data_IF_559236368029
#
_entry.id   IF_559236368029
#
_cell.length_a   1.000
_cell.length_b   1.000
_cell.length_c   1.000
_cell.angle_alpha   90.00
_cell.angle_beta   90.00
_cell.angle_gamma   90.00
#
_symmetry.space_group_name_H-M   'P 1'
#
loop_
_entity.id
_entity.type
_entity.pdbx_description
1 polymer ?
#
# COMPACT_ATOMS: atom_id res chain seq x y z
N UNK A 1 -2.83 0.81 -35.38
CA UNK A 1 -1.99 0.88 -34.17
C UNK A 1 -1.79 -0.83 -33.37
N UNK A 2 -1.42 -1.58 -33.64
CA UNK A 2 -1.83 -2.58 -32.94
C UNK A 2 -1.63 -2.83 -31.44
N UNK A 3 -2.45 -3.70 -30.73
CA UNK A 3 -2.63 -3.89 -29.42
C UNK A 3 -1.42 -4.48 -28.91
N UNK A 4 -0.51 -5.13 -29.42
CA UNK A 4 0.67 -5.84 -29.20
C UNK A 4 1.54 -3.91 -28.52
N UNK A 5 1.48 -3.04 -29.65
CA UNK A 5 2.26 -1.56 -29.58
C UNK A 5 2.05 -1.13 -28.23
N UNK A 6 0.85 -0.61 -27.80
CA UNK A 6 -0.12 -0.28 -26.86
C UNK A 6 0.25 -1.23 -25.51
N UNK A 7 0.59 -2.59 -25.59
CA UNK A 7 0.75 -3.39 -24.62
C UNK A 7 2.27 -3.17 -24.16
N UNK A 8 3.46 -3.22 -25.23
CA UNK A 8 4.63 -3.13 -24.91
C UNK A 8 5.00 -1.54 -24.71
N UNK A 9 4.06 -0.80 -24.74
CA UNK A 9 4.67 1.06 -24.29
C UNK A 9 4.05 1.18 -22.70
N UNK A 10 3.01 0.06 -22.36
CA UNK A 10 2.62 -0.01 -21.10
C UNK A 10 3.30 -0.88 -20.10
N UNK A 11 4.07 -1.67 -20.89
CA UNK A 11 4.87 -3.26 -20.09
C UNK A 11 6.11 -2.34 -20.00
N UNK A 12 6.96 -1.81 -21.32
CA UNK A 12 8.47 -1.17 -21.49
C UNK A 12 8.31 0.08 -20.62
N UNK A 13 9.26 -0.16 -19.61
CA UNK A 13 9.95 0.43 -18.41
C UNK A 13 11.10 1.76 -19.43
N UNK A 14 10.13 2.48 -19.99
CA UNK A 14 11.15 3.26 -20.79
C UNK A 14 11.25 4.88 -19.94
N UNK A 15 11.17 4.51 -18.27
CA UNK A 15 10.98 5.48 -18.06
C UNK A 15 12.07 5.65 -16.90
N UNK A 16 12.63 7.11 -16.36
CA UNK A 16 13.82 6.85 -15.51
C UNK A 16 13.59 6.07 -14.22
N UNK A 17 14.66 5.40 -13.50
CA UNK A 17 14.80 4.42 -12.40
C UNK A 17 13.70 5.03 -11.33
N UNK A 18 14.50 6.54 -10.84
CA UNK A 18 13.13 7.53 -10.16
C UNK A 18 11.92 7.51 -10.32
N UNK A 19 11.64 7.87 -11.53
CA UNK A 19 9.86 8.00 -11.90
C UNK A 19 9.12 6.19 -11.79
N UNK A 20 10.03 5.20 -12.12
CA UNK A 20 9.48 3.79 -11.66
C UNK A 20 9.44 3.76 -10.04
N UNK A 21 10.60 3.65 -9.78
CA UNK A 21 10.34 3.69 -8.07
C UNK A 21 9.34 4.17 -6.97
N UNK A 22 9.25 5.85 -7.64
CA UNK A 22 8.36 6.26 -7.33
C UNK A 22 6.72 6.19 -7.66
N UNK A 23 6.52 5.67 -8.69
CA UNK A 23 5.68 5.26 -9.30
C UNK A 23 5.11 3.91 -8.27
N UNK A 24 5.99 3.06 -8.11
CA UNK A 24 5.77 1.47 -7.46
C UNK A 24 5.28 1.94 -5.83
N UNK A 25 6.12 2.62 -5.00
CA UNK A 25 5.84 3.33 -3.66
C UNK A 25 4.97 3.66 -3.01
N UNK A 26 4.63 4.66 -4.45
CA UNK A 26 3.09 5.57 -4.40
C UNK A 26 2.09 4.16 -4.26
N UNK A 27 2.01 3.12 -5.34
CA UNK A 27 1.40 2.67 -5.29
C UNK A 27 1.57 1.20 -3.65
N UNK A 28 2.36 1.13 -3.60
CA UNK A 28 2.37 0.46 -1.92
C UNK A 28 2.24 0.95 -1.55
N UNK A 29 2.27 1.86 -0.73
CA UNK A 29 1.38 3.52 -0.25
C UNK A 29 -0.22 3.49 -0.11
N UNK A 30 -0.76 3.24 -1.46
CA UNK A 30 -1.86 3.23 -1.31
C UNK A 30 -2.58 2.07 -1.17
N UNK A 31 -1.95 0.68 -1.45
CA UNK A 31 -2.34 -0.86 -1.38
C UNK A 31 -2.18 -0.91 0.17
N UNK A 32 -1.35 -0.47 0.92
CA UNK A 32 -1.58 -0.74 2.25
C UNK A 32 -2.18 0.36 3.13
N UNK A 33 -2.88 1.22 2.72
CA UNK A 33 -3.65 2.20 3.12
C UNK A 33 -4.94 2.22 3.77
N UNK A 34 -5.53 2.55 4.66
CA UNK A 34 -7.03 1.96 5.13
C UNK A 34 -8.14 2.18 4.35
N UNK A 35 -8.18 2.45 3.28
CA UNK A 35 -8.82 2.84 2.00
C UNK A 35 -9.45 1.95 1.27
N UNK A 36 -9.88 0.37 2.02
CA UNK A 36 -9.93 -0.79 1.85
C UNK A 36 -10.88 -0.64 0.63
N UNK A 37 -10.95 -1.28 -0.55
CA UNK A 37 -11.47 -1.42 -1.57
C UNK A 37 -12.03 -0.45 -2.62
N UNK A 38 -10.86 0.85 -2.16
CA UNK A 38 -10.57 2.07 -3.13
C UNK A 38 -9.08 1.91 -3.59
N UNK A 39 -8.37 1.17 -3.67
CA UNK A 39 -7.08 1.05 -3.81
C UNK A 39 -6.80 1.23 -5.29
N UNK A 40 -7.21 -0.36 -6.25
CA UNK A 40 -6.96 0.35 -7.43
C UNK A 40 -7.30 1.57 -8.06
N UNK A 41 -8.41 2.53 -7.77
CA UNK A 41 -9.46 3.31 -8.32
C UNK A 41 -8.28 4.87 -7.94
N UNK A 42 -7.78 4.64 -6.52
CA UNK A 42 -6.82 5.49 -6.56
C UNK A 42 -5.49 5.97 -6.74
N UNK A 43 -5.00 4.14 -6.85
CA UNK A 43 -4.01 4.12 -7.69
C UNK A 43 -4.13 4.66 -9.18
N UNK A 44 -4.95 4.09 -10.00
CA UNK A 44 -4.76 4.92 -11.23
C UNK A 44 -5.37 6.34 -11.31
N UNK A 45 -6.01 6.90 -9.65
CA UNK A 45 -6.31 8.41 -10.10
C UNK A 45 -4.77 9.19 -9.60
N UNK A 46 -4.02 8.45 -8.77
CA UNK A 46 -2.69 8.80 -8.13
C UNK A 46 -1.62 8.88 -9.99
N UNK A 47 -2.22 7.95 -10.27
CA UNK A 47 -0.60 7.54 -11.49
C UNK A 47 -1.20 8.56 -12.75
N UNK A 48 -2.61 9.23 -12.48
CA UNK A 48 -2.55 10.34 -13.80
C UNK A 48 -2.58 11.28 -13.08
N UNK A 49 -2.73 12.05 -11.95
CA UNK A 49 -2.51 13.01 -11.33
C UNK A 49 -1.03 13.77 -11.36
N UNK A 50 -0.19 12.03 -10.61
CA UNK A 50 1.57 12.66 -10.56
C UNK A 50 2.25 12.27 -11.78
N UNK A 51 1.43 11.88 -12.99
CA UNK A 51 2.12 11.49 -14.51
C UNK A 51 2.96 10.18 -13.94
N UNK A 52 2.60 9.25 -13.15
CA UNK A 52 3.22 7.89 -13.05
C UNK A 52 2.81 6.90 -13.69
N UNK A 53 3.96 5.87 -13.79
CA UNK A 53 4.26 4.97 -14.41
C UNK A 53 2.73 4.13 -14.12
N UNK A 54 1.18 3.90 -14.91
CA UNK A 54 0.08 3.14 -14.27
C UNK A 54 0.19 1.75 -13.92
N UNK A 55 1.18 1.10 -14.77
CA UNK A 55 1.21 -0.41 -15.10
C UNK A 55 2.30 -0.52 -13.39
N UNK A 56 2.98 0.10 -13.47
CA UNK A 56 3.94 0.09 -11.84
C UNK A 56 3.47 0.35 -10.97
N UNK A 57 2.56 1.49 -10.87
CA UNK A 57 1.50 1.39 -9.69
C UNK A 57 0.71 1.19 -9.06
N UNK A 58 -0.17 -0.07 -10.23
CA UNK A 58 -0.71 -1.06 -9.75
C UNK A 58 -0.52 -1.66 -9.49
N UNK A 59 1.08 -2.54 -9.61
CA UNK A 59 1.71 -3.56 -9.20
C UNK A 59 2.06 -3.08 -7.51
N UNK A 60 2.27 -2.01 -7.16
CA UNK A 60 2.28 -1.63 -6.21
C UNK A 60 1.29 -1.73 -5.31
N UNK A 61 0.34 -1.29 -6.14
CA UNK A 61 -1.20 -1.23 -5.05
C UNK A 61 -1.51 -2.85 -4.72
N UNK A 62 -1.07 -3.87 -5.64
CA UNK A 62 -1.24 -5.24 -5.75
C UNK A 62 -0.50 -5.97 -4.54
N UNK A 63 0.66 -5.32 -3.93
CA UNK A 63 1.39 -5.97 -2.61
C UNK A 63 -0.13 -6.28 -1.71
N UNK A 64 -0.61 -5.68 -0.98
CA UNK A 64 -2.47 -6.00 -1.02
C UNK A 64 -3.36 -6.82 -2.03
N UNK A 65 -3.39 -7.68 -2.12
CA UNK A 65 -4.30 -8.96 -2.19
C UNK A 65 -5.11 -9.60 -1.49
N UNK A 66 -5.93 -10.85 -1.96
CA UNK A 66 -6.31 -11.55 -1.04
C UNK A 66 -6.03 -12.26 0.15
N UNK A 67 -5.09 -12.94 -0.54
CA UNK A 67 -4.21 -13.76 -0.01
C UNK A 67 -3.03 -12.80 0.95
N UNK A 68 -2.76 -11.50 0.74
CA UNK A 68 -1.48 -10.97 1.66
C UNK A 68 -2.55 -9.77 2.71
N UNK A 69 -3.67 -9.69 2.47
CA UNK A 69 -4.22 -8.32 3.12
C UNK A 69 -5.21 -8.68 4.44
N UNK A 70 -4.98 -9.96 4.78
CA UNK A 70 -5.47 -10.60 6.25
C UNK A 70 -3.78 -10.35 7.09
N UNK A 71 -3.09 -11.18 6.85
CA UNK A 71 -1.57 -10.58 7.32
C UNK A 71 -0.79 -9.47 7.21
N UNK A 72 -1.23 -9.04 6.41
CA UNK A 72 -0.91 -7.04 6.69
C UNK A 72 -1.68 -6.42 7.44
N UNK A 73 -3.11 -6.40 7.29
CA UNK A 73 -3.28 -5.66 8.31
C UNK A 73 -3.55 -5.95 9.76
N UNK A 74 -3.61 -7.56 9.73
CA UNK A 74 -3.41 -7.69 11.31
C UNK A 74 -2.20 -7.22 11.86
N UNK A 75 -1.29 -7.47 11.26
CA UNK A 75 0.30 -6.70 11.79
C UNK A 75 0.27 -5.19 11.60
N UNK A 76 -0.29 -4.93 11.03
CA UNK A 76 -0.57 -3.28 11.11
C UNK A 76 -1.30 -2.95 12.17
N UNK A 77 -2.43 -3.19 12.27
CA UNK A 77 -3.59 -2.98 13.52
C UNK A 77 -2.64 -3.62 14.85
N UNK A 78 -2.03 -4.35 14.94
CA UNK A 78 -1.30 -4.56 16.15
C UNK A 78 -0.14 -4.04 16.32
N UNK A 79 0.58 -3.28 15.07
CA UNK A 79 1.62 -2.58 15.65
C UNK A 79 1.02 -1.09 16.15
N UNK A 80 0.11 -1.05 15.68
CA UNK A 80 -0.80 0.26 15.69
C UNK A 80 -1.66 0.36 17.17
N UNK A 81 -1.70 -0.65 17.12
CA UNK A 81 -2.07 -0.94 18.75
C UNK A 81 -1.08 -0.63 19.83
N UNK A 82 -0.06 -1.23 19.44
CA UNK A 82 1.06 -1.19 20.56
C UNK A 82 1.97 0.21 20.37
N UNK A 83 1.90 0.60 19.40
CA UNK A 83 2.06 2.09 19.21
C UNK A 83 1.24 3.47 20.45
N UNK A 84 -0.19 2.72 20.41
CA UNK A 84 -1.18 3.71 20.79
C UNK A 84 -1.19 3.39 22.17
N UNK A 85 -0.81 2.23 22.80
CA UNK A 85 -0.85 2.01 24.15
C UNK A 85 -1.98 1.48 24.34
N UNK A 86 -2.94 0.83 23.41
CA UNK A 86 -3.77 0.32 23.03
C UNK A 86 -3.53 -1.65 23.70
N UNK A 87 -4.10 -1.55 25.14
CA UNK A 87 -4.31 -3.39 25.26
C UNK A 87 -5.23 -3.93 24.88
N UNK A 88 -6.22 -3.87 24.88
CA UNK A 88 -7.20 -4.67 24.22
C UNK A 88 -7.96 -3.91 22.94
N UNK A 89 -7.39 -5.01 22.19
CA UNK A 89 -8.14 -4.81 20.34
C UNK A 89 -9.11 -5.09 20.44
N UNK A 90 -9.12 -6.41 21.27
CA UNK A 90 -11.10 -7.24 21.23
C UNK A 90 -11.18 -7.27 22.61
N UNK A 91 -11.93 -6.02 23.18
CA UNK A 91 -12.55 -6.38 24.13
C UNK A 91 -13.69 -7.43 24.12
N UNK A 92 -14.05 -7.89 25.83
CA UNK A 92 -14.88 -8.96 25.81
C UNK A 92 -16.32 -7.80 25.93
N UNK A 93 -17.12 -8.28 25.14
CA UNK A 93 -18.59 -7.62 24.24
C UNK A 93 -19.47 -7.77 25.53
N UNK A 94 -19.87 -6.85 26.26
CA UNK A 94 -21.23 -6.93 26.88
C UNK A 94 -22.58 -6.82 26.40
N UNK A 95 -22.80 -8.53 26.17
CA UNK A 95 -23.99 -8.74 25.42
C UNK A 95 -25.57 -8.43 25.91
N UNK A 96 -25.52 -7.93 26.92
CA UNK A 96 -26.75 -7.24 28.06
C UNK A 96 -26.59 -5.84 27.84
N UNK A 97 -25.68 -4.73 26.91
CA UNK A 97 -25.51 -3.51 27.27
C UNK A 97 -25.55 -2.97 25.63
N UNK A 98 -25.68 -3.72 24.99
CA UNK A 98 -25.33 -3.26 23.33
C UNK A 98 -26.43 -2.33 23.00
N UNK A 99 -25.53 -0.91 22.68
CA UNK A 99 -26.20 0.38 22.48
C UNK A 99 -25.35 0.96 21.36
N UNK A 100 -26.14 2.24 20.43
CA UNK A 100 -24.94 2.53 19.99
C UNK A 100 -23.78 2.97 20.12
N UNK A 101 -23.51 4.18 21.19
CA UNK A 101 -22.62 4.39 21.98
C UNK A 101 -21.58 3.83 22.59
N UNK A 102 -22.06 2.00 23.07
CA UNK A 102 -21.29 1.53 23.42
C UNK A 102 -20.37 0.79 22.04
N UNK A 103 -21.24 0.57 21.17
CA UNK A 103 -20.71 -0.28 19.37
C UNK A 103 -19.47 0.93 19.11
N UNK A 104 -20.04 2.52 19.08
CA UNK A 104 -19.27 3.32 18.83
C UNK A 104 -17.81 3.63 19.42
N UNK A 105 -18.18 3.54 20.76
CA UNK A 105 -16.58 3.06 21.49
C UNK A 105 -15.45 2.03 21.18
N UNK A 106 -16.56 0.72 21.11
CA UNK A 106 -15.87 -0.51 20.74
C UNK A 106 -15.43 -0.76 20.02
N UNK A 107 -16.00 -0.12 18.47
CA UNK A 107 -15.11 -0.14 17.01
C UNK A 107 -13.90 1.36 17.09
N UNK A 108 -13.65 2.20 18.23
CA UNK A 108 -12.78 3.50 18.11
C UNK A 108 -11.70 2.57 18.70
N UNK A 109 -11.81 1.18 19.57
CA UNK A 109 -10.79 0.59 20.12
C UNK A 109 -9.92 -0.38 18.90
N UNK A 110 -10.69 -0.31 17.79
CA UNK A 110 -9.96 -0.75 16.14
C UNK A 110 -9.51 -0.26 15.61
N UNK A 111 -10.65 0.66 15.43
CA UNK A 111 -10.57 1.57 13.98
C UNK A 111 -9.30 2.48 14.18
N UNK A 112 -8.81 3.38 15.60
CA UNK A 112 -7.75 3.98 15.87
C UNK A 112 -6.47 3.20 15.37
N UNK A 113 -6.04 1.99 15.76
CA UNK A 113 -5.28 1.27 15.77
C UNK A 113 -4.83 0.73 14.33
N UNK A 114 -6.10 0.21 13.92
CA UNK A 114 -5.78 0.15 12.63
C UNK A 114 -5.55 1.30 11.27
N UNK A 115 -6.17 2.60 11.58
CA UNK A 115 -5.98 3.66 10.65
C UNK A 115 -4.53 4.12 11.21
N UNK A 116 -4.15 4.52 12.12
CA UNK A 116 -2.72 4.57 12.33
C UNK A 116 -1.14 3.92 12.11
N UNK A 117 -1.44 2.60 12.19
CA UNK A 117 -0.86 1.03 11.98
C UNK A 117 -0.50 1.17 10.47
N UNK A 118 -1.75 1.14 9.67
CA UNK A 118 -1.97 0.94 8.23
C UNK A 118 -1.15 2.14 7.63
N UNK A 119 -1.36 3.02 8.16
CA UNK A 119 -0.28 4.75 7.35
C UNK A 119 0.72 4.52 7.90
N UNK A 120 1.48 4.25 8.87
CA UNK A 120 2.80 3.92 9.54
C UNK A 120 3.72 2.62 8.89
N UNK A 121 2.97 1.48 8.78
CA UNK A 121 3.94 0.67 7.86
C UNK A 121 4.03 0.38 6.13
N UNK A 122 2.49 1.36 5.59
CA UNK A 122 2.56 1.65 4.67
C UNK A 122 3.44 2.86 4.01
N UNK A 123 3.60 3.75 4.83
CA UNK A 123 4.35 4.64 4.30
C UNK A 123 6.15 4.05 4.90
N UNK A 124 6.67 3.29 5.40
CA UNK A 124 7.53 2.46 5.62
C UNK A 124 7.69 1.44 4.78
N UNK A 125 6.63 0.74 4.06
CA UNK A 125 6.91 -0.21 3.01
C UNK A 125 6.98 1.12 1.80
N UNK A 126 6.59 2.07 1.36
CA UNK A 126 6.79 3.12 0.39
C UNK A 126 7.83 3.72 0.20
N UNK A 127 8.86 3.77 1.03
CA UNK A 127 9.77 4.53 1.63
C UNK A 127 11.00 2.49 1.15
N UNK A 128 10.74 2.02 1.43
CA UNK A 128 11.13 1.11 1.31
C UNK A 128 11.33 0.24 0.00
N UNK A 129 10.04 0.01 -0.70
CA UNK A 129 9.78 -0.13 -1.88
C UNK A 129 10.39 0.97 -3.03
N UNK A 130 10.47 2.03 -2.83
CA UNK A 130 11.31 2.93 -3.62
C UNK A 130 12.52 2.68 -3.44
N UNK A 131 13.03 2.93 -2.62
CA UNK A 131 14.93 2.27 -2.21
C UNK A 131 15.09 0.72 -3.10
N UNK A 132 14.55 -0.18 -3.05
CA UNK A 132 14.32 -1.48 -3.50
C UNK A 132 14.83 -1.05 -5.06
N UNK A 133 13.39 -0.55 -5.45
CA UNK A 133 12.91 -0.50 -7.19
C UNK A 133 13.94 0.57 -7.63
N UNK A 134 14.88 1.55 -7.24
CA UNK A 134 15.55 2.07 -7.43
C UNK A 134 17.38 1.26 -7.68
N UNK A 135 17.10 1.10 -6.55
CA UNK A 135 18.62 0.17 -6.59
C UNK A 135 18.69 -1.21 -8.11
N UNK A 136 17.52 -1.69 -7.58
CA UNK A 136 17.28 -3.12 -9.14
C UNK A 136 17.16 -2.29 -10.20
N UNK A 137 16.72 -1.34 -10.64
CA UNK A 137 16.33 -0.77 -11.39
C UNK A 137 18.28 -0.06 -11.59
N UNK A 138 18.84 0.92 -10.95
CA UNK A 138 19.93 1.23 -11.09
C UNK A 138 21.26 -0.20 -11.64
N UNK A 139 21.42 -1.18 -10.65
CA UNK A 139 21.97 -2.26 -10.79
C UNK A 139 21.99 -3.21 -12.21
N UNK A 140 20.59 -3.28 -12.88
CA UNK A 140 20.03 -4.18 -14.06
C UNK A 140 20.83 -2.73 -15.57
N UNK A 141 20.40 -1.49 -15.21
CA UNK A 141 21.23 -0.90 -16.09
C UNK A 141 23.07 -0.56 -16.29
N UNK A 142 23.57 -0.57 -15.25
CA UNK A 142 25.28 -0.87 -15.31
C UNK A 142 25.57 -2.27 -15.39
N UNK A 143 24.85 -3.02 -15.70
CA UNK A 143 25.43 -4.61 -16.03
C UNK A 143 24.85 -4.69 -17.42
N UNK A 144 24.31 -3.62 -18.01
CA UNK A 144 23.82 -4.09 -19.91
C UNK A 144 24.95 -3.14 -20.14
N UNK A 145 25.50 -1.78 -19.53
CA UNK A 145 26.89 -1.58 -20.14
C UNK A 145 28.27 -1.96 -19.87
N UNK A 146 27.90 -2.68 -19.31
CA UNK A 146 29.35 -3.82 -19.22
C UNK A 146 29.63 -4.31 -20.28
N UNK A 147 30.67 -4.08 -20.65
CA UNK A 147 31.27 -4.59 -21.81
C UNK A 147 31.36 -6.19 -22.16
#
# INVERSE_FOLDING_TARGET
MALRDKLREVVSIQDSPRKVALSFAVGVFLGMSPLLGLHTVLGIAAALIFRLNKFVTILGVYITNPWTIVPLYTFSTWLGAKMLGVEEIIPAIDWDGITFSYFLKEMKHLLWPFLFGTTFVGILSAALGYVVIHHAIMKSRSRKEAP
#
